data_IF_744039252342
#
_entry.id   IF_744039252342
#
_cell.length_a   1.000
_cell.length_b   1.000
_cell.length_c   1.000
_cell.angle_alpha   90.00
_cell.angle_beta   90.00
_cell.angle_gamma   90.00
#
_symmetry.space_group_name_H-M   'P 1'
#
loop_
_entity.id
_entity.type
_entity.pdbx_description
1 polymer ?
#
# COMPACT_ATOMS: atom_id res chain seq x y z
N UNK A 1 10.99 -11.36 33.92
CA UNK A 1 10.55 -12.21 32.59
C UNK A 1 10.21 -10.58 31.96
N UNK A 2 11.19 -9.93 31.35
CA UNK A 2 10.92 -8.58 30.51
C UNK A 2 10.19 -8.63 29.39
N UNK A 3 9.03 -7.61 29.11
CA UNK A 3 8.07 -7.59 28.22
C UNK A 3 8.58 -7.70 26.71
N UNK A 4 8.52 -8.16 25.95
CA UNK A 4 8.68 -7.88 24.84
C UNK A 4 8.19 -6.86 24.28
N UNK A 5 8.82 -6.53 23.26
CA UNK A 5 8.57 -4.90 22.79
C UNK A 5 7.84 -5.25 21.20
N UNK A 6 6.48 -5.54 21.77
CA UNK A 6 5.70 -4.94 20.73
C UNK A 6 4.72 -4.12 20.71
N UNK A 7 4.87 -3.35 19.37
CA UNK A 7 3.56 -2.73 19.08
C UNK A 7 2.55 -2.48 17.86
N UNK A 8 1.98 -2.00 17.81
CA UNK A 8 0.57 -1.87 17.23
C UNK A 8 0.42 -0.38 16.24
N UNK A 9 -0.03 -0.75 15.35
CA UNK A 9 -0.34 0.60 14.35
C UNK A 9 -1.58 1.95 15.00
N UNK A 10 -0.84 2.95 15.74
CA UNK A 10 -1.23 4.08 16.20
C UNK A 10 -0.82 4.18 17.85
N UNK A 11 -0.14 3.42 18.14
CA UNK A 11 1.19 3.42 19.40
C UNK A 11 2.13 4.55 19.06
N UNK A 12 2.57 5.36 20.26
CA UNK A 12 3.40 6.10 20.51
C UNK A 12 4.39 5.99 21.47
N UNK A 13 5.85 5.79 20.92
CA UNK A 13 6.72 5.12 21.64
C UNK A 13 7.90 6.85 21.22
N UNK A 14 8.64 6.36 22.51
CA UNK A 14 10.11 7.51 21.81
C UNK A 14 11.05 6.39 21.33
N UNK A 15 12.06 7.20 20.61
CA UNK A 15 13.29 6.50 20.54
C UNK A 15 14.74 7.47 20.61
N UNK A 16 15.41 7.29 21.31
CA UNK A 16 16.03 8.18 21.98
C UNK A 16 15.62 9.52 22.22
N UNK A 17 14.63 9.62 23.11
CA UNK A 17 13.55 10.36 23.61
C UNK A 17 13.06 11.30 22.73
N UNK A 18 13.26 10.86 20.96
CA UNK A 18 11.89 11.58 20.21
C UNK A 18 10.73 11.00 20.45
N UNK A 19 9.83 11.68 20.19
CA UNK A 19 8.52 10.95 20.27
C UNK A 19 8.14 11.01 18.62
N UNK A 20 7.52 9.35 18.26
CA UNK A 20 7.08 8.63 16.81
C UNK A 20 5.98 8.15 17.38
N UNK A 21 5.42 8.45 16.05
CA UNK A 21 4.09 6.98 16.02
C UNK A 21 4.47 5.73 14.94
N UNK A 22 3.62 4.67 15.70
CA UNK A 22 3.57 3.46 15.10
C UNK A 22 2.77 3.46 14.17
N UNK A 23 3.68 3.44 12.18
CA UNK A 23 1.98 3.45 11.53
C UNK A 23 2.16 2.12 10.58
N UNK A 24 3.04 1.56 10.90
CA UNK A 24 2.45 -0.05 10.31
C UNK A 24 3.94 -1.47 11.04
N UNK A 25 3.57 -2.20 10.74
CA UNK A 25 5.67 -3.25 11.31
C UNK A 25 4.48 -4.45 10.24
N UNK A 26 5.62 -5.50 10.19
CA UNK A 26 6.14 -6.37 9.52
C UNK A 26 6.97 -7.14 10.30
N UNK A 27 6.09 -8.63 10.29
CA UNK A 27 6.81 -9.78 10.87
C UNK A 27 7.69 -10.51 9.72
N UNK A 28 8.93 -10.76 10.09
CA UNK A 28 9.71 -11.60 9.29
C UNK A 28 10.21 -12.57 9.34
N UNK A 29 11.04 -13.67 8.97
CA UNK A 29 11.37 -14.73 9.13
C UNK A 29 12.52 -15.21 8.48
N UNK A 30 14.11 -15.50 8.70
CA UNK A 30 15.13 -15.61 7.82
C UNK A 30 15.08 -17.11 7.62
N UNK A 31 14.48 -17.65 6.38
CA UNK A 31 14.31 -19.28 6.07
C UNK A 31 15.71 -20.12 5.84
N UNK A 32 17.16 -19.93 6.22
CA UNK A 32 17.71 -19.91 6.12
C UNK A 32 18.08 -20.65 7.86
N UNK A 33 17.97 -19.87 8.85
CA UNK A 33 17.88 -20.27 10.61
C UNK A 33 16.75 -20.05 10.55
N UNK A 34 15.64 -19.69 11.00
CA UNK A 34 14.17 -19.45 11.11
C UNK A 34 14.60 -17.88 11.90
N UNK A 35 15.41 -17.88 12.27
CA UNK A 35 15.44 -16.06 13.04
C UNK A 35 13.86 -14.93 12.70
N UNK A 36 13.85 -14.42 13.49
CA UNK A 36 12.46 -13.82 13.42
C UNK A 36 12.71 -11.89 14.36
N UNK A 37 12.28 -11.65 13.33
CA UNK A 37 12.17 -9.82 13.92
C UNK A 37 10.93 -9.67 13.18
N UNK A 38 10.85 -8.10 13.67
CA UNK A 38 9.47 -7.23 13.41
C UNK A 38 10.15 -5.88 13.42
N UNK A 39 9.87 -5.14 11.72
CA UNK A 39 9.97 -4.35 11.63
C UNK A 39 9.13 -3.28 11.60
N UNK A 40 8.96 -2.23 12.71
CA UNK A 40 7.93 -1.29 13.00
C UNK A 40 8.27 0.26 11.96
N UNK A 41 7.08 0.42 10.90
CA UNK A 41 7.56 1.32 10.42
C UNK A 41 6.55 2.84 11.60
N UNK A 42 7.71 3.55 11.80
CA UNK A 42 7.88 4.59 12.53
C UNK A 42 7.38 6.66 12.16
N UNK A 43 6.87 7.18 12.47
CA UNK A 43 7.15 8.64 11.85
C UNK A 43 6.98 9.38 13.61
N UNK A 44 8.37 9.88 12.86
CA UNK A 44 8.76 11.12 13.85
C UNK A 44 7.40 12.62 14.20
N UNK A 45 6.85 12.13 15.44
CA UNK A 45 5.28 13.46 15.33
C UNK A 45 5.97 14.94 15.22
N UNK A 46 7.42 15.70 15.84
CA UNK A 46 7.83 16.57 15.41
C UNK A 46 8.25 17.27 14.41
N UNK A 47 8.74 16.37 13.34
CA UNK A 47 9.32 16.45 11.94
C UNK A 47 8.50 15.57 11.09
N UNK A 48 7.86 14.71 11.30
CA UNK A 48 7.39 13.90 9.91
C UNK A 48 8.13 12.89 9.32
N UNK A 49 9.16 13.04 9.68
CA UNK A 49 10.39 12.07 9.46
C UNK A 49 10.33 10.98 9.39
N UNK A 50 10.05 9.97 8.28
CA UNK A 50 9.68 8.35 8.81
C UNK A 50 10.79 7.87 8.62
N UNK A 51 10.92 6.47 9.49
CA UNK A 51 11.92 5.42 9.54
C UNK A 51 11.72 4.34 10.11
N UNK A 52 12.32 2.92 10.52
CA UNK A 52 12.01 1.51 10.77
C UNK A 52 12.81 1.59 11.92
N UNK A 53 11.91 0.80 12.89
CA UNK A 53 12.42 0.73 13.72
C UNK A 53 12.61 -1.12 13.95
N UNK A 54 13.41 -1.90 13.31
CA UNK A 54 14.24 -3.11 13.69
C UNK A 54 14.30 -3.59 15.13
N UNK A 55 13.38 -4.98 15.15
CA UNK A 55 13.52 -5.50 16.50
C UNK A 55 13.90 -6.80 16.58
N UNK A 56 14.64 -7.68 16.96
CA UNK A 56 15.05 -8.91 16.85
C UNK A 56 15.17 -9.62 18.62
N UNK A 57 13.86 -9.99 19.36
CA UNK A 57 13.66 -10.55 20.28
C UNK A 57 14.53 -11.25 20.89
N UNK A 58 14.69 -12.40 19.92
CA UNK A 58 15.84 -13.76 19.85
C UNK A 58 17.32 -13.20 20.35
N UNK A 59 17.79 -11.76 19.98
CA UNK A 59 19.24 -11.58 20.02
C UNK A 59 19.34 -10.45 20.60
N UNK A 60 18.22 -9.74 21.26
CA UNK A 60 18.07 -8.65 22.16
C UNK A 60 18.75 -7.56 21.22
N UNK A 61 18.14 -7.50 20.19
CA UNK A 61 19.06 -6.50 18.95
C UNK A 61 18.02 -5.31 18.60
N UNK A 62 18.05 -3.77 18.59
CA UNK A 62 17.47 -2.98 18.11
C UNK A 62 17.73 -1.92 16.74
N UNK A 63 17.38 -1.85 15.71
CA UNK A 63 17.93 -0.69 15.28
C UNK A 63 17.16 0.19 14.67
N UNK A 64 17.56 1.16 14.04
CA UNK A 64 16.49 2.47 13.57
C UNK A 64 17.59 2.62 12.08
N UNK A 65 16.65 2.64 11.02
CA UNK A 65 17.28 3.47 9.83
C UNK A 65 16.77 4.46 9.15
N UNK A 66 16.65 4.77 8.13
CA UNK A 66 16.48 6.02 7.18
C UNK A 66 16.93 5.18 5.42
N UNK A 67 15.70 4.83 5.40
CA UNK A 67 15.42 4.68 3.78
C UNK A 67 16.48 5.87 2.76
N UNK A 68 17.68 5.49 2.00
CA UNK A 68 18.02 6.57 1.36
C UNK A 68 17.93 5.90 -0.51
N UNK A 69 18.70 6.84 -1.17
CA UNK A 69 18.93 6.20 -2.65
C UNK A 69 20.70 5.35 -2.56
N UNK A 70 21.00 5.01 -3.21
CA UNK A 70 21.97 3.73 -3.78
C UNK A 70 23.38 3.81 -3.22
N UNK A 71 23.22 5.78 -3.06
CA UNK A 71 24.80 6.09 -3.02
C UNK A 71 25.89 5.95 -2.03
N UNK A 72 26.88 5.25 -2.45
CA UNK A 72 28.02 4.54 -0.94
C UNK A 72 27.53 3.07 -0.70
N UNK A 73 26.57 2.20 -1.59
CA UNK A 73 26.51 0.77 -1.61
C UNK A 73 27.24 -0.08 -2.67
N UNK A 74 28.37 0.75 -3.83
CA UNK A 74 28.94 -0.16 -4.29
C UNK A 74 29.91 -0.78 -4.15
N UNK A 75 30.16 -1.88 -3.78
CA UNK A 75 31.12 -2.76 -3.26
C UNK A 75 32.67 -2.30 -3.57
N UNK A 76 32.95 -1.41 -4.13
CA UNK A 76 33.99 -0.14 -4.11
C UNK A 76 33.71 0.81 -3.12
N UNK A 77 32.61 1.24 -2.92
CA UNK A 77 33.00 2.57 -2.22
C UNK A 77 32.55 1.87 -0.79
N UNK A 78 31.68 0.55 -0.24
CA UNK A 78 31.60 -0.34 1.15
C UNK A 78 32.91 -0.67 1.32
N UNK A 79 34.12 -1.45 0.38
CA UNK A 79 35.17 -1.61 0.85
C UNK A 79 36.05 -0.63 0.96
N UNK A 80 36.05 0.95 0.22
CA UNK A 80 36.74 1.46 0.34
C UNK A 80 36.63 2.57 1.71
N UNK A 81 35.82 2.32 2.45
CA UNK A 81 35.10 2.74 3.56
C UNK A 81 35.37 1.77 4.84
N UNK A 82 35.85 0.64 4.56
CA UNK A 82 35.72 -0.22 5.32
C UNK A 82 34.53 -0.70 5.86
N UNK A 83 33.90 -0.71 5.47
CA UNK A 83 31.96 -1.42 5.80
C UNK A 83 31.91 -3.08 5.11
N UNK A 84 31.71 -4.29 6.27
CA UNK A 84 31.59 -5.35 6.15
C UNK A 84 30.60 -5.78 5.89
N UNK A 85 30.24 -6.82 5.42
CA UNK A 85 28.67 -7.89 5.48
C UNK A 85 28.88 -8.33 6.94
N UNK A 86 27.41 -7.93 7.04
CA UNK A 86 27.23 -8.33 9.09
C UNK A 86 26.68 -9.50 8.95
N UNK A 87 25.34 -9.61 8.03
CA UNK A 87 24.44 -10.59 7.36
C UNK A 87 23.93 -10.39 6.37
N UNK A 88 23.71 -12.08 5.62
CA UNK A 88 22.83 -11.33 4.50
C UNK A 88 21.96 -12.77 4.19
N UNK A 89 20.90 -12.97 3.99
CA UNK A 89 19.56 -14.13 3.42
C UNK A 89 18.62 -13.70 2.70
N UNK A 90 17.77 -14.60 2.71
CA UNK A 90 16.42 -14.33 2.52
C UNK A 90 15.08 -14.35 3.61
N UNK A 91 14.60 -12.99 3.52
CA UNK A 91 13.79 -13.15 4.06
C UNK A 91 12.33 -13.19 3.89
N UNK A 92 11.35 -13.42 4.63
CA UNK A 92 9.90 -13.95 3.85
C UNK A 92 8.46 -13.04 5.32
N UNK A 93 8.12 -12.47 4.79
CA UNK A 93 6.90 -11.67 5.01
C UNK A 93 6.17 -12.73 6.27
N UNK A 94 5.64 -13.14 7.40
CA UNK A 94 4.86 -13.51 8.18
C UNK A 94 3.58 -13.17 8.44
N UNK A 95 3.57 -11.72 8.80
CA UNK A 95 2.46 -11.37 8.84
C UNK A 95 3.12 -9.76 8.85
N UNK A 96 1.56 -8.91 9.05
CA UNK A 96 1.95 -7.27 8.89
C UNK A 96 0.75 -6.65 9.25
N UNK A 97 0.92 -5.35 9.60
CA UNK A 97 -0.04 -4.81 9.87
C UNK A 97 0.05 -3.07 9.39
N UNK A 98 -0.89 -2.41 9.36
CA UNK A 98 -1.09 -0.75 9.11
C UNK A 98 -0.26 -0.82 7.36
N UNK A 99 0.57 0.59 7.91
CA UNK A 99 0.73 1.38 6.41
C UNK A 99 1.85 0.84 5.74
N UNK A 100 1.55 -0.70 5.65
CA UNK A 100 2.91 -1.47 4.52
C UNK A 100 2.55 -1.68 3.56
N UNK A 101 3.52 -1.91 2.69
CA UNK A 101 3.26 -2.61 1.44
C UNK A 101 3.74 -3.59 1.04
N UNK A 102 2.88 -4.54 2.37
CA UNK A 102 4.05 -6.44 2.25
C UNK A 102 2.79 -7.13 2.40
N UNK A 103 3.01 -8.52 1.73
CA UNK A 103 1.88 -9.64 1.65
C UNK A 103 2.87 -10.27 2.23
N UNK A 104 1.73 -11.41 2.96
CA UNK A 104 2.28 -12.42 3.73
C UNK A 104 3.01 -13.55 2.35
N UNK A 105 4.10 -13.84 2.90
CA UNK A 105 4.61 -14.97 2.01
C UNK A 105 5.55 -14.43 0.99
N UNK A 106 5.66 -12.70 0.81
CA UNK A 106 6.39 -12.50 0.07
C UNK A 106 8.38 -12.30 0.45
N UNK A 107 9.04 -12.23 -0.02
CA UNK A 107 10.07 -12.46 0.30
C UNK A 107 11.22 -11.49 -1.02
N UNK A 108 12.24 -10.90 0.05
CA UNK A 108 13.64 -9.97 -0.48
C UNK A 108 14.55 -11.26 -0.25
N UNK A 109 15.48 -10.58 -1.15
CA UNK A 109 16.97 -11.22 -0.42
C UNK A 109 17.59 -10.07 0.13
N UNK A 110 18.02 -9.84 1.45
CA UNK A 110 18.51 -8.97 2.14
C UNK A 110 20.39 -9.19 2.16
N UNK A 111 20.93 -7.97 2.35
CA UNK A 111 22.33 -7.95 3.12
C UNK A 111 22.43 -6.70 3.62
N UNK A 112 22.98 -6.66 5.27
CA UNK A 112 23.60 -5.81 5.78
C UNK A 112 25.03 -5.80 6.25
N UNK A 113 25.59 -4.10 6.07
CA UNK A 113 26.44 -4.05 6.53
C UNK A 113 26.98 -3.48 7.56
N UNK A 114 28.02 -3.50 8.21
CA UNK A 114 28.32 -2.66 9.40
C UNK A 114 29.75 -2.06 9.02
N UNK A 115 29.63 -0.88 9.71
CA UNK A 115 31.56 -0.32 10.09
C UNK A 115 32.23 -0.66 10.87
N UNK A 116 33.28 0.00 11.09
CA UNK A 116 34.37 -0.66 11.73
C UNK A 116 34.18 -0.41 13.39
N UNK A 117 33.19 0.39 13.52
CA UNK A 117 32.97 0.67 14.71
C UNK A 117 31.95 -0.06 15.74
N UNK A 118 30.92 -0.92 14.88
CA UNK A 118 30.07 -2.10 14.90
C UNK A 118 28.63 -1.07 15.44
N UNK A 119 28.61 0.23 15.30
CA UNK A 119 27.31 1.54 15.52
C UNK A 119 26.50 1.75 14.53
N UNK A 120 27.13 1.57 13.08
CA UNK A 120 26.54 2.12 11.86
C UNK A 120 26.21 1.05 10.96
N UNK A 121 25.01 0.98 10.11
CA UNK A 121 24.77 0.24 9.56
C UNK A 121 24.23 0.49 7.81
N UNK A 122 24.12 0.15 7.13
CA UNK A 122 23.82 -0.39 6.04
C UNK A 122 23.31 -1.10 5.24
N UNK A 123 21.82 -0.90 4.90
CA UNK A 123 21.18 -2.44 4.45
C UNK A 123 20.88 -2.28 2.98
N UNK A 124 20.62 -3.57 1.71
CA UNK A 124 20.49 -3.48 0.99
C UNK A 124 19.68 -4.56 0.47
N UNK A 125 18.34 -4.57 0.29
CA UNK A 125 17.09 -5.77 -0.28
C UNK A 125 16.66 -5.80 -1.87
N UNK A 126 16.56 -6.65 -2.13
CA UNK A 126 16.40 -6.95 -3.22
C UNK A 126 14.60 -7.74 -3.30
N UNK A 127 13.21 -6.85 -3.44
CA UNK A 127 12.46 -7.28 -3.48
C UNK A 127 12.14 -7.88 -4.87
N UNK A 128 11.19 -8.32 -5.70
CA UNK A 128 10.41 -8.58 -6.97
C UNK A 128 10.18 -7.16 -7.73
N UNK A 129 11.33 -6.91 -8.41
CA UNK A 129 11.35 -5.49 -9.25
C UNK A 129 11.74 -4.46 -8.64
N UNK A 130 12.35 -4.33 -7.28
CA UNK A 130 13.24 -3.36 -6.77
C UNK A 130 14.07 -3.30 -6.07
N UNK A 131 14.91 -2.82 -5.30
CA UNK A 131 15.86 -2.72 -4.57
C UNK A 131 15.76 -1.47 -3.71
N UNK A 132 16.09 -1.69 -2.38
CA UNK A 132 15.89 -0.78 -1.36
C UNK A 132 17.09 -1.10 -0.53
N UNK A 133 17.35 0.62 -0.39
CA UNK A 133 18.83 0.95 0.61
C UNK A 133 18.16 1.83 1.34
N UNK A 134 19.31 1.78 2.63
CA UNK A 134 18.88 2.20 3.39
C UNK A 134 19.99 2.33 4.85
N UNK A 135 19.94 3.41 5.98
CA UNK A 135 21.22 3.72 6.52
C UNK A 135 21.00 4.21 7.59
N UNK A 136 21.59 3.21 9.01
CA UNK A 136 20.75 3.16 10.36
C UNK A 136 21.99 3.00 11.41
N UNK A 137 21.35 2.70 12.78
CA UNK A 137 21.90 2.55 13.55
C UNK A 137 21.35 1.66 14.77
N UNK A 138 22.03 0.75 15.13
CA UNK A 138 22.20 0.29 16.46
C UNK A 138 21.13 0.94 17.52
N UNK A 139 20.29 0.60 18.39
CA UNK A 139 19.98 0.95 19.59
C UNK A 139 19.81 0.38 20.62
N UNK A 140 20.53 1.08 22.24
CA UNK A 140 20.09 0.14 23.24
C UNK A 140 18.34 0.05 23.15
N UNK A 141 17.90 -1.10 24.37
CA UNK A 141 16.43 -1.34 24.19
C UNK A 141 16.20 -0.18 25.39
N UNK A 142 16.63 0.66 26.00
CA UNK A 142 16.39 1.52 26.81
C UNK A 142 16.49 2.82 26.17
N UNK A 143 16.68 2.75 24.84
CA UNK A 143 16.64 4.46 24.14
C UNK A 143 15.04 3.92 23.37
N UNK A 144 14.71 2.74 23.41
CA UNK A 144 12.65 2.24 23.19
C UNK A 144 12.21 2.83 24.38
N UNK A 145 11.31 3.72 23.99
CA UNK A 145 10.00 3.52 25.40
C UNK A 145 9.01 3.89 24.75
N UNK A 146 7.90 2.99 25.66
CA UNK A 146 6.37 3.42 25.42
C UNK A 146 5.59 4.38 26.28
N UNK A 147 5.18 5.58 24.99
CA UNK A 147 5.12 6.90 25.48
C UNK A 147 3.55 6.41 25.91
N UNK A 148 3.06 6.48 27.23
CA UNK A 148 1.73 6.10 27.73
C UNK A 148 1.00 8.08 27.41
N UNK A 149 -0.14 7.71 27.14
CA UNK A 149 -1.10 8.72 27.19
C UNK A 149 -2.04 7.50 27.55
N UNK A 150 -2.12 7.35 29.18
CA UNK A 150 -3.53 6.94 29.37
C UNK A 150 -4.80 8.33 29.35
N UNK A 151 -4.77 8.45 28.46
CA UNK A 151 -6.24 8.80 28.49
C UNK A 151 -6.71 8.09 27.30
N UNK A 152 -8.00 7.17 27.77
CA UNK A 152 -9.13 6.88 27.10
C UNK A 152 -10.01 8.06 26.71
N UNK A 153 -10.23 8.79 25.57
CA UNK A 153 -11.12 9.13 24.77
C UNK A 153 -12.34 8.39 25.13
N UNK A 154 -13.17 8.68 26.06
CA UNK A 154 -13.88 7.71 26.71
C UNK A 154 -15.20 8.05 25.19
N UNK A 155 -15.25 8.00 23.95
CA UNK A 155 -16.63 7.61 23.37
C UNK A 155 -17.78 7.01 24.45
N UNK A 156 -19.17 8.15 24.25
CA UNK A 156 -19.92 7.86 25.35
C UNK A 156 -21.01 7.10 25.11
N UNK A 157 -21.07 6.14 24.41
CA UNK A 157 -21.43 4.94 23.09
C UNK A 157 -21.18 3.67 23.42
N UNK A 158 -20.81 3.10 24.67
CA UNK A 158 -20.20 2.03 24.74
C UNK A 158 -20.04 1.32 25.81
N UNK A 159 -20.91 1.06 27.55
CA UNK A 159 -20.65 0.27 28.32
C UNK A 159 -20.63 -1.18 28.18
N UNK A 160 -19.13 -1.62 28.23
CA UNK A 160 -19.24 -3.41 28.87
C UNK A 160 -19.04 -3.24 30.14
N UNK A 161 -19.20 -3.67 31.22
CA UNK A 161 -19.18 -3.97 32.40
C UNK A 161 -18.29 -5.67 32.69
N UNK A 162 -17.12 -4.91 33.25
CA UNK A 162 -16.06 -6.05 33.49
C UNK A 162 -15.50 -6.70 34.64
N UNK A 163 -16.43 -6.59 35.60
CA UNK A 163 -16.28 -7.22 36.83
C UNK A 163 -17.07 -8.72 37.02
N UNK A 164 -17.00 -9.80 35.91
CA UNK A 164 -16.65 -10.91 35.69
C UNK A 164 -16.07 -11.31 34.98
N UNK A 165 -14.76 -11.84 35.28
CA UNK A 165 -14.24 -13.29 35.26
C UNK A 165 -12.55 -13.45 35.83
N UNK A 166 -12.76 -14.09 36.91
CA UNK A 166 -12.13 -15.01 37.55
C UNK A 166 -11.58 -16.33 37.35
N UNK A 167 -10.47 -16.74 37.33
CA UNK A 167 -10.26 -18.36 36.38
C UNK A 167 -10.66 -19.29 37.41
N UNK A 168 -11.61 -20.32 36.82
CA UNK A 168 -11.94 -21.62 37.41
C UNK A 168 -12.01 -22.72 36.77
N UNK A 169 -10.74 -23.83 36.98
CA UNK A 169 -10.74 -25.64 36.60
C UNK A 169 -11.91 -26.36 36.42
N UNK A 170 -11.96 -26.97 35.63
CA UNK A 170 -13.36 -27.77 35.42
C UNK A 170 -14.24 -28.80 35.74
N UNK A 171 -15.07 -28.95 36.11
CA UNK A 171 -15.87 -30.50 36.34
C UNK A 171 -17.13 -30.33 36.25
N UNK A 172 -17.53 -31.69 35.11
CA UNK A 172 -18.75 -32.20 35.26
C UNK A 172 -19.68 -31.58 34.96
N UNK A 173 -20.74 -31.87 34.15
CA UNK A 173 -22.38 -32.06 33.94
C UNK A 173 -22.77 -33.23 34.42
N UNK A 174 -23.45 -33.44 35.63
CA UNK A 174 -24.69 -34.54 35.82
C UNK A 174 -25.56 -33.97 35.01
N UNK A 175 -26.41 -35.20 34.19
CA UNK A 175 -27.35 -35.43 33.41
C UNK A 175 -28.83 -35.37 34.35
N UNK A 176 -29.87 -34.19 33.99
CA UNK A 176 -31.47 -34.95 34.05
C UNK A 176 -32.18 -33.56 33.47
N UNK A 177 -32.68 -34.27 31.95
CA UNK A 177 -34.34 -34.86 31.57
C UNK A 177 -35.33 -33.83 32.02
N UNK A 178 -36.40 -33.18 31.24
CA UNK A 178 -36.57 -33.53 29.71
C UNK A 178 -37.65 -32.99 29.36
N UNK A 179 -38.12 -32.71 27.82
CA UNK A 179 -39.13 -32.61 27.45
C UNK A 179 -39.26 -31.81 26.53
N UNK A 180 -39.69 -33.02 25.29
CA UNK A 180 -39.68 -32.49 23.89
C UNK A 180 -41.19 -31.56 23.74
N UNK A 181 -40.83 -30.61 22.74
CA UNK A 181 -42.23 -30.61 21.52
C UNK A 181 -41.28 -29.51 20.66
N UNK A 182 -41.13 -30.30 19.20
CA UNK A 182 -40.99 -30.24 17.62
C UNK A 182 -41.89 -29.03 17.26
N UNK A 183 -41.46 -27.76 16.85
CA UNK A 183 -41.93 -27.23 15.45
C UNK A 183 -40.90 -26.62 14.72
N UNK A 184 -40.35 -26.99 13.76
CA UNK A 184 -40.67 -26.95 12.10
C UNK A 184 -39.83 -25.33 12.11
N UNK A 185 -39.00 -25.32 11.43
CA UNK A 185 -38.18 -24.32 10.95
C UNK A 185 -39.19 -23.40 9.58
N UNK A 186 -38.78 -22.65 9.35
CA UNK A 186 -38.62 -21.46 8.36
C UNK A 186 -39.23 -19.89 8.55
N UNK A 187 -38.17 -19.14 7.92
CA UNK A 187 -38.56 -17.96 7.88
C UNK A 187 -38.08 -16.75 9.14
N UNK A 188 -36.82 -16.78 9.37
CA UNK A 188 -35.52 -15.28 9.35
C UNK A 188 -34.52 -15.63 9.14
N UNK A 189 -34.09 -16.42 7.71
CA UNK A 189 -32.51 -15.69 7.24
C UNK A 189 -33.12 -15.37 5.68
N UNK A 190 -33.69 -13.89 5.99
CA UNK A 190 -33.49 -12.73 4.78
C UNK A 190 -33.22 -11.66 5.46
N UNK A 191 -33.08 -10.70 6.87
CA UNK A 191 -33.02 -9.73 6.96
C UNK A 191 -31.59 -10.01 7.75
N UNK A 192 -30.96 -10.45 8.09
CA UNK A 192 -29.67 -10.55 8.60
C UNK A 192 -28.25 -10.59 7.90
N UNK A 193 -28.69 -10.41 6.53
CA UNK A 193 -27.23 -10.65 5.16
C UNK A 193 -27.10 -9.40 4.58
N UNK A 194 -28.17 -8.43 5.05
CA UNK A 194 -27.97 -7.25 4.44
C UNK A 194 -27.81 -5.78 4.91
N UNK A 195 -26.87 -6.19 6.47
CA UNK A 195 -26.53 -5.06 7.40
C UNK A 195 -25.22 -5.45 7.78
N UNK A 196 -24.42 -5.84 7.27
CA UNK A 196 -23.06 -5.58 7.10
C UNK A 196 -22.51 -5.78 5.83
N UNK A 197 -22.49 -4.92 4.78
CA UNK A 197 -21.43 -4.31 4.46
C UNK A 197 -21.83 -2.94 3.76
N UNK A 198 -21.06 -2.56 5.48
CA UNK A 198 -20.24 -1.34 5.51
C UNK A 198 -19.44 -1.20 6.59
N UNK A 199 -18.54 -0.78 6.24
CA UNK A 199 -16.83 -0.49 6.83
C UNK A 199 -16.49 -1.51 7.11
N UNK A 200 -15.60 -2.46 6.20
CA UNK A 200 -14.38 -2.53 5.96
C UNK A 200 -13.19 -1.41 5.47
N UNK A 201 -13.05 -0.18 5.99
CA UNK A 201 -12.12 0.71 5.07
C UNK A 201 -10.46 -0.64 5.75
N UNK A 202 -10.41 -1.20 4.07
CA UNK A 202 -9.11 -2.03 3.94
C UNK A 202 -8.18 -0.79 4.32
N UNK A 203 -6.82 -1.24 4.80
CA UNK A 203 -5.70 -0.17 4.58
C UNK A 203 -5.78 0.21 3.25
N UNK A 204 -5.78 1.74 2.84
CA UNK A 204 -6.48 1.97 1.82
C UNK A 204 -4.74 1.53 0.88
N UNK A 205 -4.72 0.78 -0.08
CA UNK A 205 -3.62 0.70 -1.27
C UNK A 205 -3.81 2.33 -1.72
N UNK A 206 -2.55 2.75 -2.16
CA UNK A 206 -2.78 4.65 -2.96
C UNK A 206 -2.97 4.36 -3.87
N UNK A 207 -4.64 4.34 -4.24
CA UNK A 207 -5.18 3.65 -5.53
C UNK A 207 -5.99 5.40 -5.43
N UNK A 208 -5.88 5.85 -6.72
CA UNK A 208 -6.17 6.96 -7.11
C UNK A 208 -7.62 7.44 -6.89
N UNK A 209 -8.34 6.23 -6.95
CA UNK A 209 -10.10 6.12 -6.43
C UNK A 209 -10.44 7.31 -5.40
N UNK A 210 -9.34 6.63 -4.20
CA UNK A 210 -9.05 6.71 -2.81
C UNK A 210 -8.64 8.19 -2.39
N UNK A 211 -7.65 8.66 -3.21
CA UNK A 211 -7.43 10.13 -3.41
C UNK A 211 -8.44 10.98 -3.89
N UNK A 212 -8.70 10.97 -5.06
CA UNK A 212 -10.08 11.37 -5.79
C UNK A 212 -11.27 11.35 -4.62
N UNK A 213 -11.41 10.60 -3.89
CA UNK A 213 -12.68 10.69 -3.30
C UNK A 213 -12.61 11.32 -2.03
N UNK A 214 -11.17 11.33 -1.29
CA UNK A 214 -10.95 11.86 0.14
C UNK A 214 -10.42 13.44 -0.52
N UNK A 215 -10.01 14.06 -1.59
CA UNK A 215 -9.96 14.93 -2.10
C UNK A 215 -11.15 16.05 -2.27
N UNK A 216 -10.77 17.64 -1.31
CA UNK A 216 -11.33 18.56 -1.46
C UNK A 216 -11.97 19.09 -2.74
N UNK A 217 -10.24 19.07 -3.69
CA UNK A 217 -10.45 19.72 -5.17
C UNK A 217 -11.33 18.85 -6.29
N UNK A 218 -11.36 17.41 -6.11
CA UNK A 218 -12.33 16.77 -7.01
C UNK A 218 -13.86 16.63 -6.30
N UNK A 219 -14.96 16.80 -7.38
CA UNK A 219 -16.46 17.05 -7.27
C UNK A 219 -16.63 15.43 -7.77
N UNK A 220 -17.38 14.73 -7.37
CA UNK A 220 -17.99 13.67 -7.92
C UNK A 220 -18.83 13.91 -8.86
N UNK A 221 -18.88 13.25 -10.15
CA UNK A 221 -20.06 13.71 -10.85
C UNK A 221 -21.19 12.42 -11.63
N UNK A 222 -20.05 11.19 -11.40
CA UNK A 222 -21.22 10.04 -11.92
C UNK A 222 -20.41 8.79 -11.81
N UNK A 223 -20.71 7.91 -11.80
CA UNK A 223 -20.64 6.36 -12.41
C UNK A 223 -20.59 5.55 -13.22
N UNK A 224 -20.33 5.24 -14.52
CA UNK A 224 -20.53 4.28 -15.47
C UNK A 224 -20.31 2.57 -14.72
N UNK A 225 -21.15 1.87 -15.56
CA UNK A 225 -21.56 0.97 -14.92
C UNK A 225 -20.58 -0.14 -16.45
N UNK A 226 -20.38 -0.93 -16.43
CA UNK A 226 -19.76 -2.00 -17.59
C UNK A 226 -20.80 -2.05 -18.53
N UNK A 227 -20.82 -2.25 -19.75
CA UNK A 227 -21.25 -2.74 -20.15
C UNK A 227 -21.50 -4.82 -20.88
N UNK A 228 -20.66 -5.20 -19.99
CA UNK A 228 -20.46 -6.58 -20.06
C UNK A 228 -19.88 -7.59 -18.59
N UNK A 229 -19.94 -6.59 -17.46
CA UNK A 229 -19.79 -6.77 -16.02
C UNK A 229 -20.56 -6.14 -15.33
N UNK A 230 -21.75 -6.02 -14.99
CA UNK A 230 -22.88 -5.07 -14.32
C UNK A 230 -21.97 -4.73 -12.90
N UNK A 231 -21.07 -5.42 -12.01
CA UNK A 231 -20.51 -5.56 -11.00
C UNK A 231 -19.01 -4.35 -11.26
N UNK A 232 -18.93 -4.01 -12.22
CA UNK A 232 -17.71 -3.62 -12.79
C UNK A 232 -17.87 -1.93 -13.15
N UNK A 233 -17.63 -0.81 -11.76
CA UNK A 233 -17.91 0.44 -12.51
C UNK A 233 -16.27 1.00 -12.34
N UNK A 234 -16.71 2.17 -13.22
CA UNK A 234 -15.79 3.33 -13.45
C UNK A 234 -16.60 4.31 -12.54
N UNK A 235 -15.29 5.55 -11.75
CA UNK A 235 -15.98 6.60 -11.58
C UNK A 235 -15.27 7.65 -11.57
N UNK A 236 -16.48 9.09 -12.29
CA UNK A 236 -15.62 10.48 -13.56
C UNK A 236 -16.03 11.18 -11.72
N UNK A 237 -15.33 11.97 -12.26
CA UNK A 237 -14.87 13.40 -11.12
C UNK A 237 -14.84 14.58 -11.78
N UNK A 238 -15.00 15.67 -11.66
CA UNK A 238 -14.52 17.10 -12.51
C UNK A 238 -13.58 17.81 -11.34
N UNK A 239 -12.80 18.84 -11.72
CA UNK A 239 -12.64 19.85 -10.89
C UNK A 239 -12.27 21.17 -11.41
N UNK A 240 -11.36 22.46 -11.15
CA UNK A 240 -10.80 23.36 -11.53
C UNK A 240 -9.84 23.19 -11.58
N UNK A 241 -8.68 22.23 -11.61
CA UNK A 241 -7.97 22.43 -12.80
C UNK A 241 -7.59 21.98 -13.82
N UNK A 242 -6.36 22.29 -14.00
CA UNK A 242 -6.10 22.03 -15.63
C UNK A 242 -5.58 20.68 -15.49
N UNK A 243 -5.86 19.87 -17.22
CA UNK A 243 -5.42 18.93 -17.27
C UNK A 243 -4.07 18.54 -16.43
N UNK A 244 -2.97 19.24 -16.89
CA UNK A 244 -1.80 19.19 -16.24
C UNK A 244 -1.70 19.08 -14.71
N UNK A 245 -2.60 19.50 -14.30
CA UNK A 245 -2.10 20.08 -12.84
C UNK A 245 -3.08 18.97 -12.14
N UNK A 246 -3.91 18.39 -12.34
CA UNK A 246 -4.74 17.52 -12.30
C UNK A 246 -4.17 15.82 -12.05
N UNK A 247 -3.33 15.75 -13.19
CA UNK A 247 -2.81 14.80 -13.87
C UNK A 247 -1.53 14.83 -12.50
N UNK A 248 -0.57 15.48 -12.68
CA UNK A 248 0.04 15.65 -11.85
C UNK A 248 -0.21 15.15 -10.33
N UNK A 249 -0.72 15.96 -9.94
CA UNK A 249 -1.41 15.71 -8.36
C UNK A 249 -1.88 14.49 -8.30
N UNK A 250 -2.64 13.62 -9.20
CA UNK A 250 -2.53 11.85 -9.12
C UNK A 250 -1.82 11.33 -9.06
N UNK A 251 -0.31 11.53 -10.10
CA UNK A 251 0.75 11.28 -9.95
C UNK A 251 1.69 10.73 -9.01
N UNK A 252 1.20 12.25 -8.34
CA UNK A 252 1.93 12.87 -6.76
C UNK A 252 1.12 11.73 -5.37
N UNK A 253 0.19 11.58 -5.62
CA UNK A 253 -1.03 11.41 -4.78
C UNK A 253 -0.58 9.22 -4.74
N UNK A 254 -0.39 8.72 -5.78
CA UNK A 254 -0.15 7.15 -5.68
C UNK A 254 1.70 7.14 -5.86
N UNK A 255 2.25 8.46 -5.19
CA UNK A 255 3.87 8.48 -5.49
C UNK A 255 4.52 8.33 -6.56
N UNK A 256 3.85 8.38 -7.91
CA UNK A 256 4.37 7.89 -8.97
C UNK A 256 4.59 6.62 -9.65
N UNK A 257 3.29 5.62 -8.76
CA UNK A 257 3.15 4.04 -8.66
C UNK A 257 2.69 4.29 -10.28
N UNK A 258 3.26 4.63 -11.18
CA UNK A 258 2.80 4.44 -12.87
C UNK A 258 3.31 2.91 -13.65
N UNK A 259 2.68 2.02 -13.81
CA UNK A 259 3.36 1.21 -14.60
C UNK A 259 3.23 1.85 -16.17
N UNK A 260 2.46 2.51 -16.36
CA UNK A 260 3.00 3.76 -18.00
C UNK A 260 2.08 4.74 -17.58
N UNK A 261 2.66 6.10 -18.21
CA UNK A 261 1.45 7.31 -18.40
C UNK A 261 2.05 7.87 -19.64
N UNK A 262 1.13 8.77 -20.50
CA UNK A 262 1.07 8.87 -21.99
C UNK A 262 -0.23 10.02 -22.46
N UNK A 263 0.48 11.60 -22.36
CA UNK A 263 -0.04 12.73 -22.89
C UNK A 263 -0.56 11.99 -24.16
N UNK A 264 -1.83 12.71 -24.77
CA UNK A 264 -2.13 12.55 -26.12
C UNK A 264 -1.88 13.92 -26.93
N UNK A 265 -0.37 13.82 -27.48
CA UNK A 265 -0.93 15.67 -28.89
C UNK A 265 -2.07 16.06 -29.32
N UNK A 266 -2.92 15.33 -29.13
CA UNK A 266 -4.04 16.17 -30.29
C UNK A 266 -4.85 17.05 -29.41
N UNK A 267 -5.13 16.24 -27.73
CA UNK A 267 -6.23 16.86 -26.87
C UNK A 267 -5.53 17.50 -25.66
N UNK A 268 -4.66 16.76 -25.23
CA UNK A 268 -3.62 17.14 -24.38
C UNK A 268 -4.31 15.83 -22.95
N UNK A 269 -5.68 15.10 -22.92
CA UNK A 269 -5.49 14.29 -22.61
C UNK A 269 -4.15 13.50 -21.77
N UNK A 270 -4.48 12.78 -20.50
CA UNK A 270 -3.60 12.00 -19.80
C UNK A 270 -4.13 10.65 -19.49
N UNK A 271 -3.51 9.66 -20.16
CA UNK A 271 -3.87 8.75 -19.57
C UNK A 271 -2.83 7.71 -18.36
N UNK A 272 -3.06 7.35 -17.76
CA UNK A 272 -2.32 6.72 -16.08
C UNK A 272 -2.98 5.78 -16.19
N UNK A 273 -2.07 4.72 -15.98
CA UNK A 273 -1.44 3.21 -16.25
C UNK A 273 -1.04 2.86 -14.71
N UNK A 274 -1.69 2.23 -13.63
CA UNK A 274 -1.55 1.54 -12.84
C UNK A 274 -1.30 0.26 -12.75
N UNK A 275 -0.81 -0.92 -11.26
CA UNK A 275 -1.05 -1.88 -11.59
C UNK A 275 -2.50 -2.39 -11.15
N UNK A 276 -3.64 -1.79 -10.05
CA UNK A 276 -4.63 -1.91 -10.45
C UNK A 276 -5.69 -1.21 -10.84
N UNK A 277 -5.25 0.01 -11.46
CA UNK A 277 -6.44 1.18 -11.67
C UNK A 277 -5.58 1.80 -13.09
N UNK A 278 -6.68 1.83 -14.16
CA UNK A 278 -6.46 2.97 -15.46
C UNK A 278 -7.46 4.09 -15.21
N UNK A 279 -6.49 5.32 -15.04
CA UNK A 279 -7.27 6.69 -15.26
C UNK A 279 -6.52 7.41 -16.49
N UNK A 280 -7.92 7.97 -16.81
CA UNK A 280 -7.96 9.09 -17.80
C UNK A 280 -8.24 10.73 -16.95
N UNK A 281 -7.39 11.63 -17.44
CA UNK A 281 -7.28 13.18 -16.88
C UNK A 281 -7.86 13.70 -18.36
N UNK A 282 -8.58 14.47 -19.12
CA UNK A 282 -9.24 15.31 -20.00
C UNK A 282 -10.48 16.05 -19.98
N UNK A 283 -10.50 16.90 -20.67
CA UNK A 283 -11.34 18.07 -21.13
C UNK A 283 -12.76 17.43 -21.81
N UNK A 284 -13.52 17.92 -21.13
CA UNK A 284 -15.00 16.92 -21.61
C UNK A 284 -15.44 17.92 -22.72
N UNK A 285 -16.44 17.67 -23.38
CA UNK A 285 -17.21 17.99 -24.85
C UNK A 285 -17.69 19.61 -24.08
N UNK A 286 -17.92 19.67 -22.70
CA UNK A 286 -18.56 20.89 -21.97
C UNK A 286 -17.04 22.23 -21.77
N UNK A 287 -16.03 21.55 -22.09
CA UNK A 287 -15.00 22.16 -21.21
C UNK A 287 -14.46 22.45 -20.24
N UNK A 288 -15.07 21.24 -19.16
CA UNK A 288 -14.53 21.15 -18.14
C UNK A 288 -13.35 20.27 -17.72
N UNK A 289 -12.66 19.92 -16.66
CA UNK A 289 -11.39 19.02 -16.94
C UNK A 289 -11.78 18.18 -15.91
N UNK A 290 -12.16 16.52 -16.46
CA UNK A 290 -12.74 15.36 -16.34
C UNK A 290 -11.79 14.40 -15.28
N UNK A 291 -11.96 13.73 -14.72
CA UNK A 291 -11.00 12.57 -14.27
C UNK A 291 -11.77 11.08 -14.03
N UNK A 292 -11.93 10.31 -15.09
CA UNK A 292 -12.11 8.71 -14.94
C UNK A 292 -11.62 7.82 -14.31
N UNK A 293 -11.54 7.53 -13.29
CA UNK A 293 -10.86 6.34 -12.63
C UNK A 293 -11.58 4.96 -12.37
N UNK A 294 -10.37 4.04 -12.88
CA UNK A 294 -11.78 2.51 -13.32
C UNK A 294 -10.71 1.87 -12.73
N UNK A 295 -11.23 0.31 -12.36
CA UNK A 295 -10.57 -0.70 -11.70
C UNK A 295 -9.94 -1.44 -13.26
N UNK A 296 -8.99 -2.04 -13.15
CA UNK A 296 -8.26 -2.82 -14.13
C UNK A 296 -9.19 -3.80 -14.77
N UNK A 297 -10.16 -3.88 -14.39
CA UNK A 297 -11.09 -5.18 -14.25
C UNK A 297 -12.30 -4.19 -15.08
N UNK A 298 -12.45 -2.98 -14.68
CA UNK A 298 -13.77 -2.43 -15.83
C UNK A 298 -13.16 -1.91 -16.65
N UNK A 299 -11.87 -1.77 -17.47
CA UNK A 299 -11.44 -1.62 -18.56
C UNK A 299 -11.42 -2.69 -19.40
N UNK A 300 -11.03 -3.56 -19.10
CA UNK A 300 -10.98 -5.18 -19.42
C UNK A 300 -12.61 -5.38 -20.15
N UNK A 301 -13.27 -5.35 -19.03
CA UNK A 301 -14.71 -6.02 -19.62
C UNK A 301 -15.85 -4.59 -20.08
N UNK A 302 -14.87 -3.54 -20.28
CA UNK A 302 -16.03 -2.15 -20.76
C UNK A 302 -15.92 -1.86 -22.29
N UNK A 303 -16.68 -1.79 -23.04
CA UNK A 303 -16.60 -1.25 -24.79
C UNK A 303 -17.02 0.28 -24.15
N UNK A 304 -17.17 1.00 -23.09
CA UNK A 304 -17.93 2.79 -22.56
C UNK A 304 -16.79 3.18 -23.02
N UNK A 305 -17.23 4.29 -24.08
CA UNK A 305 -16.03 5.69 -24.14
C UNK A 305 -16.36 6.66 -22.57
N UNK A 306 -15.51 6.80 -22.23
CA UNK A 306 -15.24 7.73 -20.67
C UNK A 306 -16.19 9.37 -20.81
N UNK A 307 -16.66 9.69 -20.03
CA UNK A 307 -17.99 10.58 -19.79
C UNK A 307 -17.72 11.95 -20.19
N UNK A 308 -19.06 11.63 -21.31
CA UNK A 308 -18.53 13.39 -22.05
C UNK A 308 -17.35 13.65 -22.93
N UNK A 309 -16.28 12.59 -23.03
CA UNK A 309 -15.35 12.79 -23.73
C UNK A 309 -15.44 12.91 -25.32
N UNK A 310 -14.80 13.39 -25.81
CA UNK A 310 -14.76 13.52 -27.57
C UNK A 310 -14.12 12.63 -28.09
N UNK A 311 -13.87 12.29 -29.27
CA UNK A 311 -13.94 11.18 -29.91
C UNK A 311 -12.14 11.53 -29.80
N UNK A 312 -11.66 12.10 -30.14
CA UNK A 312 -10.05 12.05 -30.04
C UNK A 312 -9.80 10.99 -28.34
N UNK A 313 -10.27 11.65 -27.52
CA UNK A 313 -9.94 11.20 -26.24
C UNK A 313 -10.03 10.27 -25.94
N UNK A 314 -11.79 10.02 -26.43
CA UNK A 314 -11.95 8.43 -26.67
C UNK A 314 -11.43 7.33 -27.08
N UNK A 315 -11.07 7.73 -28.70
CA UNK A 315 -9.72 6.96 -28.98
C UNK A 315 -8.70 6.67 -28.78
N UNK A 316 -8.10 7.56 -27.81
CA UNK A 316 -6.50 7.71 -26.80
C UNK A 316 -6.73 6.68 -25.40
N UNK A 317 -8.31 6.96 -25.01
CA UNK A 317 -8.52 5.81 -23.46
C UNK A 317 -8.20 5.14 -24.46
N UNK A 318 -9.00 4.00 -25.49
CA UNK A 318 -9.23 2.97 -26.15
C UNK A 318 -7.80 2.34 -26.37
N UNK A 319 -7.23 3.05 -27.22
CA UNK A 319 -5.66 2.93 -27.73
C UNK A 319 -4.42 2.71 -26.55
N UNK A 320 -4.53 3.50 -25.65
CA UNK A 320 -3.40 3.69 -24.50
C UNK A 320 -3.62 2.09 -23.68
N UNK A 321 -5.05 1.89 -23.39
CA UNK A 321 -5.16 0.60 -23.20
C UNK A 321 -4.82 -0.49 -23.34
N UNK A 322 -5.18 -1.01 -24.62
CA UNK A 322 -4.98 -1.92 -25.29
C UNK A 322 -3.67 -2.29 -25.47
N UNK A 323 -2.74 -1.26 -25.97
CA UNK A 323 -1.54 -1.29 -26.47
C UNK A 323 -0.48 -1.33 -24.83
N UNK A 324 -0.71 -1.17 -23.58
CA UNK A 324 -0.08 -0.96 -22.42
C UNK A 324 -0.30 -1.83 -21.29
N UNK A 325 -1.85 -2.30 -21.06
CA UNK A 325 -2.44 -2.72 -19.99
C UNK A 325 -3.02 -4.13 -20.46
N UNK A 326 -3.42 -4.01 -21.37
CA UNK A 326 -4.61 -5.24 -22.25
C UNK A 326 -4.04 -6.42 -22.11
N UNK A 327 -2.72 -6.85 -22.63
CA UNK A 327 -1.82 -7.87 -22.51
C UNK A 327 -1.58 -9.06 -21.09
N UNK A 328 -1.45 -7.68 -19.88
CA UNK A 328 -1.74 -8.37 -18.61
C UNK A 328 -2.94 -8.82 -18.54
N UNK A 329 -4.14 -7.80 -18.74
CA UNK A 329 -5.18 -8.35 -17.61
C UNK A 329 -5.35 -9.41 -18.62
N UNK A 330 -5.39 -9.67 -19.97
CA UNK A 330 -6.43 -10.43 -20.79
C UNK A 330 -5.63 -11.92 -19.89
N UNK A 331 -4.32 -11.78 -19.05
CA UNK A 331 -3.98 -12.94 -18.73
C UNK A 331 -4.78 -13.31 -17.36
N UNK A 332 -4.94 -12.42 -16.14
CA UNK A 332 -5.35 -11.74 -14.86
C UNK A 332 -7.08 -12.33 -15.57
N UNK A 333 -7.63 -11.87 -16.51
CA UNK A 333 -8.96 -12.01 -16.40
C UNK A 333 -9.77 -12.70 -17.31
N UNK A 334 -8.78 -13.57 -17.62
CA UNK A 334 -8.85 -14.72 -18.76
C UNK A 334 -10.10 -15.87 -18.99
N UNK A 335 -11.23 -15.69 -17.53
CA UNK A 335 -12.77 -16.32 -17.66
C UNK A 335 -13.58 -15.02 -18.11
N UNK A 336 -12.96 -13.72 -18.36
CA UNK A 336 -13.95 -12.72 -18.36
C UNK A 336 -14.11 -12.31 -19.72
N UNK A 337 -15.58 -11.75 -20.43
CA UNK A 337 -15.89 -11.05 -21.60
C UNK A 337 -14.68 -10.12 -21.74
N UNK A 338 -13.97 -9.96 -22.79
CA UNK A 338 -12.87 -8.62 -23.19
C UNK A 338 -13.71 -7.11 -24.18
N UNK A 339 -14.07 -5.97 -23.91
CA UNK A 339 -14.40 -5.26 -24.36
C UNK A 339 -13.29 -4.97 -25.86
N UNK A 340 -11.76 -5.74 -25.18
CA UNK A 340 -10.99 -5.58 -26.43
C UNK A 340 -11.09 -6.71 -27.50
N UNK A 341 -11.85 -7.64 -27.15
CA UNK A 341 -11.66 -9.14 -28.28
C UNK A 341 -11.26 -8.68 -29.72
N UNK A 342 -12.20 -7.62 -30.14
CA UNK A 342 -11.96 -7.57 -31.38
C UNK A 342 -11.74 -5.69 -32.22
N UNK A 343 -10.80 -5.59 -30.79
CA UNK A 343 -10.47 -4.37 -31.19
C UNK A 343 -9.31 -4.14 -32.09
N UNK A 344 -9.70 -3.09 -32.97
CA UNK A 344 -8.75 -3.11 -34.22
C UNK A 344 -8.26 -1.65 -34.35
N UNK A 345 -7.78 -0.62 -33.22
CA UNK A 345 -7.35 0.74 -32.82
C UNK A 345 -5.87 0.73 -33.31
N UNK A 346 -5.60 1.67 -34.07
CA UNK A 346 -4.47 2.46 -33.98
C UNK A 346 -3.57 2.55 -32.58
N UNK A 347 -2.23 1.55 -32.78
CA UNK A 347 -1.16 2.13 -31.70
C UNK A 347 -1.36 3.86 -31.51
N UNK A 348 -1.28 4.42 -29.95
CA UNK A 348 -0.78 5.67 -30.22
C UNK A 348 0.40 5.99 -30.77
N UNK A 349 0.51 7.33 -30.79
CA UNK A 349 2.13 7.78 -30.76
C UNK A 349 3.05 8.09 -29.83
N UNK A 350 4.03 6.48 -29.53
CA UNK A 350 4.10 6.38 -27.90
C UNK A 350 5.41 7.76 -28.22
N UNK A 351 5.45 8.33 -26.82
CA UNK A 351 6.07 9.31 -26.90
C UNK A 351 7.21 8.64 -25.75
N UNK A 352 8.16 8.23 -25.84
CA UNK A 352 9.23 7.35 -25.01
C UNK A 352 9.63 8.75 -23.96
N UNK A 353 9.54 9.72 -24.72
CA UNK A 353 10.35 11.28 -23.47
C UNK A 353 9.21 11.74 -22.87
N UNK A 354 8.04 11.09 -23.14
CA UNK A 354 6.66 11.95 -21.96
C UNK A 354 7.25 12.73 -21.23
N UNK A 355 6.38 14.10 -20.86
CA UNK A 355 6.83 14.93 -19.51
C UNK A 355 6.27 14.37 -18.34
N UNK A 356 5.03 13.53 -18.58
CA UNK A 356 4.35 12.77 -16.99
C UNK A 356 5.17 11.57 -17.00
N UNK A 357 5.57 10.96 -17.90
CA UNK A 357 6.59 9.68 -17.47
C UNK A 357 7.81 10.47 -16.82
N UNK A 358 8.42 11.06 -17.22
CA UNK A 358 9.50 12.07 -16.75
C UNK A 358 9.21 12.40 -14.82
N UNK A 359 7.91 13.02 -15.07
CA UNK A 359 7.58 13.81 -13.66
C UNK A 359 7.35 12.83 -13.20
N UNK A 360 6.50 11.51 -13.24
CA UNK A 360 6.33 10.18 -12.42
C UNK A 360 7.58 9.63 -11.73
N UNK A 361 8.41 9.35 -12.97
CA UNK A 361 9.90 8.85 -12.38
C UNK A 361 10.58 10.01 -11.45
N UNK A 362 10.30 11.27 -11.55
CA UNK A 362 10.90 12.00 -10.78
C UNK A 362 10.14 12.20 -9.46
N UNK A 363 8.35 12.21 -9.62
CA UNK A 363 7.89 12.01 -8.16
C UNK A 363 8.48 10.39 -7.62
N UNK A 364 8.67 9.15 -8.41
CA UNK A 364 8.95 7.89 -8.06
C UNK A 364 10.12 8.16 -7.64
N UNK A 365 11.23 8.76 -7.69
CA UNK A 365 12.37 9.04 -7.01
C UNK A 365 12.24 10.28 -5.86
N UNK A 366 11.79 11.25 -5.89
CA UNK A 366 11.29 12.17 -5.17
C UNK A 366 10.49 11.00 -3.70
N UNK A 367 9.75 10.43 -4.02
CA UNK A 367 8.64 9.44 -3.17
C UNK A 367 9.69 8.46 -2.90
N UNK A 368 10.79 7.60 -3.47
CA UNK A 368 11.91 6.95 -2.84
C UNK A 368 12.87 7.34 -1.80
N UNK A 369 12.94 8.45 -2.16
CA UNK A 369 13.51 9.38 -1.26
C UNK A 369 13.26 10.15 0.13
N UNK A 370 11.51 10.31 -0.32
CA UNK A 370 10.44 10.39 0.69
C UNK A 370 10.08 8.57 1.36
N UNK A 371 10.03 7.81 0.92
CA UNK A 371 9.69 6.94 0.96
C UNK A 371 10.20 5.99 2.13
N UNK A 372 9.71 6.01 3.58
CA UNK A 372 9.72 4.63 4.26
C UNK A 372 9.74 3.54 2.78
N UNK A 373 10.85 2.69 2.96
CA UNK A 373 10.92 1.32 2.51
C UNK A 373 9.75 0.45 2.34
N UNK A 374 9.36 0.15 1.18
CA UNK A 374 7.88 -0.12 1.10
C UNK A 374 7.77 -2.23 1.56
N UNK A 375 9.01 -2.67 1.18
CA UNK A 375 8.76 -3.88 1.74
C UNK A 375 9.56 -4.32 3.16
N UNK A 376 9.78 -3.52 3.85
CA UNK A 376 11.01 -3.73 4.90
C UNK A 376 11.75 -2.89 4.94
N UNK A 377 12.78 -2.71 6.11
CA UNK A 377 14.04 -2.13 6.17
C UNK A 377 13.99 -2.69 7.58
N UNK A 378 14.99 -3.54 7.66
CA UNK A 378 16.74 -2.87 6.87
C UNK A 378 17.58 -4.15 7.58
N UNK A 379 16.95 -5.10 7.78
CA UNK A 379 17.88 -6.59 8.18
C UNK A 379 17.74 -6.50 9.70
N UNK A 380 17.54 -7.69 10.20
CA UNK A 380 18.58 -8.50 11.26
C UNK A 380 18.07 -9.94 11.08
N UNK A 381 18.81 -11.07 10.97
CA UNK A 381 18.39 -12.16 10.64
C UNK A 381 19.65 -13.42 10.83
N UNK A 382 19.90 -13.25 11.70
CA UNK A 382 21.86 -13.95 12.06
C UNK A 382 21.23 -15.71 12.08
#
# INVERSE_FOLDING_TARGET
MEEALKFRKGDRIKIEGELYQVLGGIELVNRSDGARWTEYYVQNLQNGKERWLSVDEIYDEYAIYTSCDSKGFSEEELDAKGWKNADSGVEEVLDWFGNVDAEQGEKASYTEYEDNTGEYLMSVEHWDGETEYAKGYYLDKDEIEVFGDLQQIENPQFRVDYNNCQPRQPQTMQKRKGRNKKIIAVVVIAVLAWGIWAITKSASKKEIRNYLEDSPFYSYETSITSDLNEEEKADVYSTDYSIETAAKEIITAIDGKTEDVQENTEDESVAILTEHEYCLVYESEEGKTMVQASSRAYVYQSTNDPYHARTTTSRHYHSFYYFRGYSRDASRYNNRASGYQNYDGTAPEYNYSDTYRSYSNTVRQGSTGTRTSSGGGIGFGK
#
